data_IF_752708617080
#
_entry.id   IF_752708617080
#
_cell.length_a   1.000
_cell.length_b   1.000
_cell.length_c   1.000
_cell.angle_alpha   90.00
_cell.angle_beta   90.00
_cell.angle_gamma   90.00
#
_symmetry.space_group_name_H-M   'P 1'
#
loop_
_entity.id
_entity.type
_entity.pdbx_description
1 polymer ?
#
# COMPACT_ATOMS: atom_id res chain seq x y z
N UNK A 1 6.66 -45.13 -5.75
CA UNK A 1 8.06 -46.26 -5.95
C UNK A 1 8.78 -46.26 -4.77
N UNK A 2 9.45 -47.17 -4.19
CA UNK A 2 10.03 -46.89 -3.18
C UNK A 2 11.50 -48.36 -3.80
N UNK A 3 12.71 -47.73 -3.73
CA UNK A 3 14.08 -48.71 -3.57
C UNK A 3 13.88 -49.87 -2.79
N UNK A 4 15.05 -50.69 -2.30
CA UNK A 4 14.98 -51.94 -1.94
C UNK A 4 15.48 -51.22 -0.79
N UNK A 5 16.06 -50.18 0.14
CA UNK A 5 16.39 -49.19 1.35
C UNK A 5 14.83 -48.75 1.38
N UNK A 6 13.92 -48.66 0.60
CA UNK A 6 12.54 -48.00 1.04
C UNK A 6 12.68 -46.72 0.78
N UNK A 7 13.66 -46.15 -0.07
CA UNK A 7 14.16 -44.64 -0.80
C UNK A 7 12.38 -44.09 -1.93
N UNK A 8 12.35 -43.19 -1.48
CA UNK A 8 11.42 -42.78 -2.92
C UNK A 8 11.83 -42.83 -3.96
N UNK A 9 11.58 -43.38 -5.00
CA UNK A 9 12.32 -43.36 -6.31
C UNK A 9 11.91 -42.42 -7.60
N UNK A 10 10.25 -42.38 -7.41
CA UNK A 10 9.48 -41.84 -8.24
C UNK A 10 8.43 -42.79 -8.47
N UNK A 11 7.25 -41.95 -9.35
CA UNK A 11 6.13 -42.93 -9.95
C UNK A 11 6.88 -43.58 -10.63
N UNK A 12 6.22 -45.03 -10.26
CA UNK A 12 5.63 -46.39 -11.38
C UNK A 12 5.20 -46.92 -11.42
N UNK A 13 5.07 -48.21 -12.21
CA UNK A 13 3.49 -48.96 -12.65
C UNK A 13 3.14 -49.23 -11.68
N UNK A 14 1.97 -49.36 -11.46
CA UNK A 14 0.37 -49.53 -10.86
C UNK A 14 0.27 -48.01 -9.73
N UNK A 15 0.77 -47.25 -9.63
CA UNK A 15 0.83 -46.00 -9.00
C UNK A 15 -0.25 -45.29 -9.75
N UNK A 16 -1.25 -44.88 -9.12
CA UNK A 16 -2.79 -43.74 -9.55
C UNK A 16 -2.74 -42.81 -8.31
N UNK A 17 -2.90 -41.45 -9.02
CA UNK A 17 -2.83 -40.42 -8.92
C UNK A 17 -2.77 -39.38 -9.62
N UNK A 18 -2.85 -38.28 -9.40
CA UNK A 18 -3.05 -36.62 -10.63
C UNK A 18 -2.11 -36.28 -10.71
N UNK A 19 -0.19 -36.52 -10.16
CA UNK A 19 0.80 -36.60 -10.44
C UNK A 19 1.04 -37.66 -11.70
N UNK A 20 0.76 -38.79 -11.52
CA UNK A 20 0.58 -39.51 -13.33
C UNK A 20 -0.12 -39.29 -13.92
N UNK A 21 -1.32 -38.29 -13.90
CA UNK A 21 -2.07 -38.30 -14.97
C UNK A 21 -1.40 -37.38 -15.28
N UNK A 22 -1.11 -36.18 -15.09
CA UNK A 22 0.47 -35.19 -15.56
C UNK A 22 1.23 -35.72 -15.98
N UNK A 23 2.06 -36.65 -15.80
CA UNK A 23 2.83 -37.48 -16.71
C UNK A 23 2.11 -38.21 -17.83
N UNK A 24 1.38 -38.59 -17.87
CA UNK A 24 0.54 -39.30 -18.98
C UNK A 24 0.02 -38.59 -20.08
N UNK A 25 -0.52 -37.17 -19.32
CA UNK A 25 -0.62 -36.15 -20.37
C UNK A 25 -0.02 -35.51 -21.37
N UNK A 26 1.11 -35.26 -20.61
CA UNK A 26 2.48 -34.55 -21.12
C UNK A 26 2.89 -35.71 -22.06
N UNK A 27 3.51 -36.84 -21.96
CA UNK A 27 3.63 -37.98 -22.59
C UNK A 27 2.98 -38.11 -23.60
N UNK A 28 1.21 -37.97 -23.55
CA UNK A 28 0.40 -38.53 -24.58
C UNK A 28 0.70 -37.17 -25.53
N UNK A 29 0.40 -36.14 -24.77
CA UNK A 29 0.07 -35.16 -26.18
C UNK A 29 1.25 -34.59 -26.92
N UNK A 30 2.46 -34.51 -26.22
CA UNK A 30 3.67 -34.15 -26.82
C UNK A 30 4.80 -35.06 -27.58
N UNK A 31 3.93 -36.44 -27.43
CA UNK A 31 5.02 -37.12 -28.40
C UNK A 31 4.01 -38.42 -28.88
N UNK A 32 4.34 -38.33 -29.80
CA UNK A 32 3.92 -39.32 -31.41
C UNK A 32 4.12 -41.04 -30.87
N UNK A 33 5.48 -41.11 -30.71
CA UNK A 33 6.12 -41.95 -30.42
C UNK A 33 5.58 -42.87 -28.97
N UNK A 34 5.10 -41.84 -28.27
CA UNK A 34 4.44 -42.36 -26.74
C UNK A 34 2.99 -42.61 -26.83
N UNK A 35 2.53 -41.93 -27.73
CA UNK A 35 0.82 -42.75 -28.22
C UNK A 35 0.75 -43.94 -29.08
N UNK A 36 1.93 -43.85 -29.83
CA UNK A 36 1.78 -45.23 -30.60
C UNK A 36 2.34 -46.81 -29.89
N UNK A 37 3.37 -46.30 -28.48
CA UNK A 37 3.75 -47.66 -27.45
C UNK A 37 2.13 -47.79 -26.52
N UNK A 38 1.14 -47.01 -26.70
CA UNK A 38 -0.27 -46.88 -26.09
C UNK A 38 0.28 -46.42 -24.86
N UNK A 39 0.72 -45.59 -24.45
CA UNK A 39 0.23 -44.19 -23.54
C UNK A 39 -0.56 -43.68 -23.95
N UNK A 40 -1.92 -44.23 -22.50
CA UNK A 40 -3.14 -43.22 -22.91
C UNK A 40 -3.44 -41.60 -21.38
N UNK A 41 -4.29 -41.40 -21.70
CA UNK A 41 -4.77 -40.42 -20.85
C UNK A 41 -5.40 -41.24 -19.33
N UNK A 42 -5.14 -40.26 -18.51
CA UNK A 42 -5.71 -41.29 -17.06
C UNK A 42 -4.31 -40.98 -15.97
N UNK A 43 -4.94 -41.46 -14.76
CA UNK A 43 -4.55 -41.56 -13.89
C UNK A 43 -3.43 -42.37 -13.10
N UNK A 44 -3.24 -43.58 -14.60
CA UNK A 44 -2.69 -44.93 -14.14
C UNK A 44 -1.34 -44.99 -14.55
N UNK A 45 -0.30 -45.10 -14.00
CA UNK A 45 1.15 -45.13 -14.81
C UNK A 45 1.09 -47.03 -14.98
N UNK A 46 0.97 -47.28 -16.18
CA UNK A 46 1.37 -48.35 -16.90
C UNK A 46 2.69 -49.27 -17.65
N UNK A 47 2.97 -50.02 -18.06
CA UNK A 47 3.65 -50.51 -18.71
C UNK A 47 4.35 -49.47 -19.55
N UNK A 48 3.16 -49.33 -20.25
CA UNK A 48 3.44 -47.86 -21.34
C UNK A 48 4.13 -46.53 -20.74
N UNK A 49 3.43 -46.23 -20.03
CA UNK A 49 4.08 -45.22 -19.65
C UNK A 49 5.73 -45.64 -18.74
N UNK A 50 5.81 -46.43 -18.22
CA UNK A 50 7.84 -46.94 -17.82
C UNK A 50 8.36 -47.05 -19.02
N UNK A 51 7.95 -47.31 -20.04
CA UNK A 51 8.71 -47.86 -21.26
C UNK A 51 8.98 -45.90 -21.96
N UNK A 52 7.95 -45.56 -21.93
CA UNK A 52 7.80 -44.02 -22.62
C UNK A 52 8.65 -43.31 -21.62
N UNK A 53 8.67 -43.35 -20.68
CA UNK A 53 9.68 -42.55 -19.53
C UNK A 53 11.39 -42.69 -19.62
N UNK A 54 11.14 -44.16 -20.03
CA UNK A 54 12.63 -44.61 -20.60
C UNK A 54 13.24 -44.05 -21.84
N UNK A 55 12.58 -44.15 -22.77
CA UNK A 55 12.63 -43.59 -24.21
C UNK A 55 12.64 -42.30 -23.99
N UNK A 56 11.74 -41.30 -23.71
CA UNK A 56 11.56 -40.06 -23.25
C UNK A 56 13.14 -39.51 -22.67
N UNK A 57 13.79 -40.21 -21.42
CA UNK A 57 15.54 -40.13 -20.77
C UNK A 57 16.39 -40.27 -21.52
N UNK A 58 16.37 -41.68 -22.62
CA UNK A 58 17.36 -41.10 -23.43
C UNK A 58 17.56 -40.46 -24.37
N UNK A 59 16.20 -39.61 -24.87
CA UNK A 59 15.93 -38.93 -25.78
C UNK A 59 16.81 -37.40 -25.46
N UNK A 60 16.22 -37.19 -24.20
CA UNK A 60 16.66 -35.46 -23.64
C UNK A 60 18.15 -35.95 -22.64
N UNK A 61 18.83 -37.10 -22.66
CA UNK A 61 20.19 -37.34 -22.27
C UNK A 61 20.26 -37.33 -20.58
N UNK A 62 18.72 -37.66 -19.90
CA UNK A 62 18.99 -38.05 -18.23
C UNK A 62 18.94 -39.15 -17.83
N UNK A 63 19.31 -39.29 -16.91
CA UNK A 63 19.38 -40.55 -16.65
C UNK A 63 18.42 -41.49 -16.07
N UNK A 64 18.39 -43.01 -16.50
CA UNK A 64 17.05 -43.34 -16.38
C UNK A 64 17.12 -44.50 -14.99
N UNK A 65 15.77 -43.94 -14.21
CA UNK A 65 15.76 -45.10 -12.61
C UNK A 65 14.89 -46.03 -12.88
N UNK A 66 15.22 -47.12 -12.36
CA UNK A 66 14.31 -48.23 -12.61
C UNK A 66 14.04 -48.41 -11.18
N UNK A 67 12.53 -49.15 -11.12
CA UNK A 67 12.30 -50.11 -9.91
C UNK A 67 12.97 -51.14 -10.10
N UNK A 68 12.58 -51.96 -8.63
CA UNK A 68 13.11 -53.28 -8.44
C UNK A 68 12.59 -54.35 -9.63
N UNK A 69 11.68 -54.10 -10.24
CA UNK A 69 11.10 -54.62 -11.32
C UNK A 69 12.00 -54.50 -12.48
N UNK A 70 12.64 -53.14 -12.75
CA UNK A 70 12.86 -53.19 -13.67
C UNK A 70 12.15 -52.13 -14.92
N UNK A 71 11.05 -51.88 -14.32
CA UNK A 71 10.27 -50.59 -14.98
C UNK A 71 10.99 -48.78 -14.70
N UNK A 72 10.83 -48.52 -15.28
CA UNK A 72 11.39 -46.92 -15.43
C UNK A 72 10.83 -46.13 -14.64
N UNK A 73 10.96 -45.57 -13.91
CA UNK A 73 9.93 -44.99 -12.97
C UNK A 73 10.68 -43.26 -12.80
N UNK A 74 9.13 -42.35 -13.30
CA UNK A 74 8.85 -41.03 -13.66
C UNK A 74 9.91 -39.88 -11.47
N UNK A 75 10.81 -39.80 -11.64
CA UNK A 75 11.46 -39.55 -10.43
C UNK A 75 11.04 -37.81 -10.60
N UNK A 76 11.39 -36.88 -9.70
CA UNK A 76 11.48 -35.27 -9.45
C UNK A 76 11.89 -35.08 -11.21
N UNK A 77 12.95 -34.93 -11.26
CA UNK A 77 14.31 -34.44 -12.27
C UNK A 77 13.14 -34.93 -13.86
N UNK A 78 12.69 -35.98 -14.23
CA UNK A 78 12.52 -36.17 -14.98
C UNK A 78 10.78 -35.38 -15.05
N UNK A 79 10.32 -35.56 -14.56
CA UNK A 79 9.19 -34.92 -13.91
C UNK A 79 9.24 -33.04 -14.44
N UNK A 80 10.23 -32.39 -13.54
CA UNK A 80 10.90 -31.40 -14.02
C UNK A 80 10.61 -31.38 -15.63
N UNK A 81 11.90 -32.11 -16.57
CA UNK A 81 12.39 -32.04 -17.79
C UNK A 81 11.46 -32.60 -18.37
N UNK A 82 10.12 -32.91 -18.51
CA UNK A 82 9.33 -33.29 -18.88
C UNK A 82 7.53 -32.35 -19.52
N UNK A 83 8.11 -31.54 -18.00
CA UNK A 83 7.37 -30.03 -17.48
C UNK A 83 5.94 -31.52 -17.15
N UNK A 84 5.94 -31.94 -16.62
CA UNK A 84 4.91 -32.86 -15.80
C UNK A 84 4.81 -32.22 -14.45
N UNK A 85 5.79 -31.67 -13.89
CA UNK A 85 6.03 -31.59 -12.79
C UNK A 85 5.85 -29.90 -12.31
N UNK A 86 4.69 -29.59 -12.06
CA UNK A 86 4.46 -28.01 -12.35
C UNK A 86 5.03 -27.51 -10.52
N UNK A 87 6.30 -26.60 -10.58
CA UNK A 87 6.79 -26.22 -9.50
C UNK A 87 5.52 -25.28 -8.99
N UNK A 88 5.09 -25.94 -7.38
CA UNK A 88 4.38 -25.01 -7.17
C UNK A 88 5.27 -23.81 -7.01
N UNK A 89 4.55 -22.70 -7.48
CA UNK A 89 5.13 -20.73 -7.10
C UNK A 89 4.91 -20.61 -5.98
N UNK A 90 6.33 -20.36 -5.53
CA UNK A 90 6.10 -20.28 -3.74
C UNK A 90 5.58 -19.97 -3.20
N UNK A 91 4.57 -20.16 -2.54
CA UNK A 91 3.40 -19.55 -2.65
C UNK A 91 3.95 -18.29 -1.84
N UNK A 92 3.27 -17.03 -2.37
CA UNK A 92 3.25 -15.80 -1.37
C UNK A 92 3.19 -15.75 0.11
N UNK A 93 3.88 -15.47 0.70
CA UNK A 93 3.73 -15.48 2.20
C UNK A 93 2.36 -15.28 2.53
N UNK A 94 1.57 -16.00 3.27
CA UNK A 94 0.39 -16.09 3.47
C UNK A 94 -0.17 -14.75 3.75
N UNK A 95 -0.76 -14.26 3.45
CA UNK A 95 -1.47 -12.50 3.26
C UNK A 95 -2.47 -12.83 4.25
N UNK A 96 -2.31 -11.66 5.23
CA UNK A 96 -3.20 -11.33 6.02
C UNK A 96 -4.47 -10.96 5.71
N UNK A 97 -5.58 -11.84 5.77
CA UNK A 97 -7.69 -11.37 5.29
C UNK A 97 -7.70 -10.03 4.97
N UNK A 98 -6.90 -9.36 5.99
CA UNK A 98 -7.26 -7.37 5.29
C UNK A 98 -5.71 -7.01 4.92
N UNK A 99 -5.94 -6.04 3.81
CA UNK A 99 -4.95 -5.24 3.39
C UNK A 99 -4.86 -3.57 3.94
N UNK A 100 -3.94 -3.37 4.90
CA UNK A 100 -3.39 -2.18 4.85
C UNK A 100 -2.53 -1.31 3.85
N UNK A 101 -3.15 -0.43 2.95
CA UNK A 101 -2.96 0.50 2.56
C UNK A 101 -1.89 2.10 3.01
N UNK A 102 -0.39 2.04 2.91
CA UNK A 102 0.15 3.06 3.87
C UNK A 102 0.48 3.91 2.66
N UNK A 103 0.25 4.98 2.89
CA UNK A 103 0.45 6.28 1.87
C UNK A 103 1.46 7.52 2.64
N UNK A 104 3.01 7.30 2.44
CA UNK A 104 3.69 8.12 3.00
C UNK A 104 3.43 9.72 3.06
N UNK A 105 4.24 10.60 4.17
CA UNK A 105 3.96 12.07 3.82
C UNK A 105 5.47 12.70 2.74
N UNK A 106 5.35 13.77 2.79
CA UNK A 106 6.27 14.68 1.76
C UNK A 106 7.85 14.50 2.31
N UNK A 107 8.52 13.88 1.07
CA UNK A 107 9.89 13.70 0.84
C UNK A 107 10.35 12.38 1.59
N UNK A 108 8.89 11.34 1.95
CA UNK A 108 9.52 10.44 2.88
C UNK A 108 9.38 9.09 1.95
N UNK A 109 10.44 7.69 1.91
CA UNK A 109 9.66 6.99 0.92
C UNK A 109 9.01 6.24 1.52
N UNK A 110 8.25 4.99 0.83
CA UNK A 110 7.41 4.45 1.31
C UNK A 110 6.95 3.41 2.39
N UNK A 111 8.20 3.12 3.17
CA UNK A 111 8.43 2.25 4.12
C UNK A 111 9.24 3.31 5.56
N UNK A 112 8.70 4.04 5.20
CA UNK A 112 9.03 5.03 6.60
C UNK A 112 8.25 6.22 6.88
N UNK A 113 8.06 7.14 8.26
CA UNK A 113 7.12 7.54 9.07
C UNK A 113 5.75 7.05 9.27
N UNK A 114 4.89 7.40 9.91
CA UNK A 114 4.04 7.19 10.76
C UNK A 114 3.06 5.85 10.18
N UNK A 115 2.30 6.21 8.85
CA UNK A 115 1.88 4.86 8.53
C UNK A 115 2.39 3.48 8.27
N UNK A 116 3.94 3.54 8.02
CA UNK A 116 5.26 2.69 7.93
C UNK A 116 5.34 2.11 9.36
N UNK A 117 5.31 2.72 10.58
CA UNK A 117 5.16 2.64 11.78
C UNK A 117 3.96 1.42 12.11
N UNK A 118 2.43 1.93 11.74
CA UNK A 118 1.26 1.31 11.92
C UNK A 118 1.15 -0.26 11.48
N UNK A 119 1.79 -0.07 9.93
CA UNK A 119 1.55 -1.43 9.17
C UNK A 119 2.78 -1.89 9.84
N UNK A 120 3.86 -2.05 10.05
CA UNK A 120 4.72 -2.45 11.41
C UNK A 120 4.65 -3.24 12.89
N UNK A 121 3.01 -2.42 13.35
CA UNK A 121 2.54 -2.77 14.11
C UNK A 121 2.05 -3.49 14.46
N UNK A 122 1.10 -3.78 12.96
CA UNK A 122 0.13 -4.61 12.97
C UNK A 122 0.53 -6.28 13.17
N UNK A 123 -0.14 -6.93 13.39
CA UNK A 123 -0.19 -8.42 13.29
C UNK A 123 -0.59 -9.31 12.37
N UNK A 124 0.39 -9.61 11.92
CA UNK A 124 0.95 -10.06 10.21
C UNK A 124 -0.34 -11.72 10.03
N UNK A 125 -0.74 -12.02 11.13
CA UNK A 125 -1.79 -13.27 11.13
C UNK A 125 -3.02 -12.56 10.16
N UNK A 126 -3.27 -11.27 10.64
CA UNK A 126 -4.58 -10.57 10.44
C UNK A 126 -4.24 -9.37 8.70
N UNK A 127 -3.13 -8.67 9.01
CA UNK A 127 -2.51 -7.53 8.13
C UNK A 127 -1.75 -8.27 6.87
N UNK A 128 -2.26 -7.72 5.92
CA UNK A 128 -0.63 -7.33 4.53
C UNK A 128 -0.91 -5.92 4.71
N UNK A 129 0.53 -5.95 4.47
CA UNK A 129 1.00 -4.20 4.16
C UNK A 129 1.33 -4.16 2.92
N UNK A 130 0.69 -3.48 2.13
CA UNK A 130 0.30 -2.78 0.65
C UNK A 130 1.38 -1.13 0.88
N UNK A 131 2.49 -0.40 1.04
CA UNK A 131 2.76 0.42 0.87
C UNK A 131 2.43 1.36 -0.89
N UNK A 132 2.28 2.58 -0.66
CA UNK A 132 1.81 3.40 -2.00
C UNK A 132 3.25 3.77 -2.77
N UNK A 133 3.87 3.44 -3.74
CA UNK A 133 4.68 3.95 -3.97
C UNK A 133 4.66 5.28 -4.97
N UNK A 134 4.77 6.60 -4.27
CA UNK A 134 4.63 7.75 -5.36
C UNK A 134 5.60 8.87 -5.04
N UNK A 135 5.65 9.87 -5.68
CA UNK A 135 6.65 10.75 -5.63
C UNK A 135 7.13 11.13 -4.54
N UNK A 136 5.81 11.54 -3.54
CA UNK A 136 6.14 12.46 -2.65
C UNK A 136 6.35 13.82 -2.63
N UNK A 137 6.75 14.37 -3.09
CA UNK A 137 7.11 15.66 -3.34
C UNK A 137 6.27 17.14 -3.21
N UNK A 138 7.20 18.22 -3.48
CA UNK A 138 6.57 19.64 -3.26
C UNK A 138 7.42 20.20 -4.03
N UNK A 139 7.32 20.25 -5.61
CA UNK A 139 7.77 20.93 -6.34
C UNK A 139 9.53 21.66 -5.73
N UNK A 140 9.95 22.74 -6.31
CA UNK A 140 11.16 23.53 -5.88
C UNK A 140 11.20 23.23 -4.36
N UNK A 141 9.96 23.40 -3.82
CA UNK A 141 10.39 23.32 -2.26
C UNK A 141 11.19 22.85 -1.35
N UNK A 142 12.10 21.55 -1.83
CA UNK A 142 13.32 20.82 -0.96
C UNK A 142 14.32 21.48 -2.19
N UNK A 143 14.48 22.16 -3.33
CA UNK A 143 15.84 22.14 -3.50
C UNK A 143 16.73 21.64 -4.84
N UNK A 144 15.54 20.71 -5.49
CA UNK A 144 15.67 19.91 -6.82
C UNK A 144 14.58 20.09 -7.86
N UNK A 145 14.82 19.61 -8.75
CA UNK A 145 13.30 19.00 -9.53
C UNK A 145 12.72 17.75 -9.32
N UNK A 146 10.95 18.65 -8.75
CA UNK A 146 10.37 17.68 -8.59
C UNK A 146 9.19 17.77 -8.72
N UNK A 147 8.06 16.97 -9.01
CA UNK A 147 6.42 17.37 -9.30
C UNK A 147 6.29 18.18 -8.07
N UNK A 148 5.02 18.88 -8.17
CA UNK A 148 4.65 19.92 -7.72
C UNK A 148 3.75 18.88 -6.47
N UNK A 149 3.37 19.41 -5.59
CA UNK A 149 2.29 19.03 -4.90
C UNK A 149 1.18 18.01 -5.64
N UNK A 150 0.36 19.23 -6.10
CA UNK A 150 -0.60 18.58 -6.90
C UNK A 150 -0.55 17.75 -7.46
N UNK A 151 0.70 17.32 -8.65
CA UNK A 151 0.63 16.28 -9.14
C UNK A 151 1.60 15.22 -8.76
N UNK A 152 2.39 15.10 -7.06
CA UNK A 152 2.49 14.34 -6.34
C UNK A 152 1.15 13.59 -5.95
N UNK A 153 0.59 14.41 -5.55
CA UNK A 153 -1.06 13.80 -4.74
C UNK A 153 -1.63 13.41 -5.99
N UNK A 154 -1.82 13.84 -7.32
CA UNK A 154 -2.36 12.87 -8.27
C UNK A 154 -1.85 11.55 -8.47
N UNK A 155 -1.00 11.91 -8.97
CA UNK A 155 0.35 10.16 -8.70
C UNK A 155 -0.24 9.06 -7.87
N UNK A 156 -0.29 9.78 -6.95
CA UNK A 156 -0.73 8.90 -5.49
C UNK A 156 -1.66 8.37 -5.46
N UNK A 157 -3.03 9.47 -5.60
CA UNK A 157 -4.23 8.61 -6.41
C UNK A 157 -4.40 8.06 -7.48
N UNK A 158 -4.21 7.92 -8.22
CA UNK A 158 -3.66 7.36 -9.23
C UNK A 158 -3.48 5.37 -8.78
N UNK A 159 -2.03 5.56 -8.66
CA UNK A 159 -1.80 4.18 -7.93
C UNK A 159 -2.13 3.56 -6.68
N UNK A 160 -2.68 4.39 -5.72
CA UNK A 160 -3.63 3.70 -5.00
C UNK A 160 -5.03 3.11 -5.10
N UNK A 161 -5.96 3.53 -6.07
CA UNK A 161 -6.63 3.72 -6.85
C UNK A 161 -6.05 2.43 -7.81
N UNK A 162 -4.93 2.07 -8.76
CA UNK A 162 -4.57 1.08 -8.77
C UNK A 162 -4.60 -0.34 -7.89
N UNK A 163 -3.94 0.06 -7.15
CA UNK A 163 -3.53 -0.77 -6.14
C UNK A 163 -5.00 -1.49 -5.39
N UNK A 164 -5.81 -0.64 -4.90
CA UNK A 164 -7.19 -1.06 -4.71
C UNK A 164 -7.45 -2.27 -5.56
N UNK A 165 -8.05 -1.67 -6.81
CA UNK A 165 -8.47 -2.52 -8.02
C UNK A 165 -8.44 -4.35 -8.25
N UNK A 166 -6.78 -3.93 -8.17
CA UNK A 166 -5.97 -5.27 -8.48
C UNK A 166 -6.14 -6.17 -6.70
N UNK A 167 -6.46 -5.84 -5.78
CA UNK A 167 -6.21 -6.00 -4.36
C UNK A 167 -7.74 -6.35 -3.94
N UNK A 168 -8.13 -7.44 -3.80
CA UNK A 168 -9.13 -8.55 -3.26
C UNK A 168 -9.79 -8.28 -2.02
N UNK A 169 -10.55 -8.50 -1.49
CA UNK A 169 -10.90 -8.45 0.39
C UNK A 169 -11.22 -6.83 0.40
N UNK A 170 -11.14 -6.77 1.88
CA UNK A 170 -11.61 -5.35 2.92
C UNK A 170 -10.12 -4.97 3.15
N UNK A 171 -10.29 -3.89 3.26
CA UNK A 171 -8.43 -3.07 3.59
C UNK A 171 -9.08 -1.52 4.81
N UNK A 172 -7.52 -1.68 4.99
CA UNK A 172 -7.98 0.04 5.87
C UNK A 172 -6.68 0.98 4.57
N UNK A 173 -7.26 2.31 4.49
CA UNK A 173 -6.34 3.36 4.47
C UNK A 173 -5.36 3.75 5.79
N UNK A 174 -4.39 4.36 5.26
CA UNK A 174 -3.52 4.89 6.09
C UNK A 174 -2.59 6.28 5.62
N UNK A 175 -2.50 7.35 5.52
CA UNK A 175 -1.99 8.10 5.38
C UNK A 175 -1.23 9.01 5.91
N UNK A 176 -0.52 10.21 5.86
CA UNK A 176 0.37 11.19 6.70
C UNK A 176 0.39 12.03 6.28
N UNK A 177 -0.16 13.42 6.61
CA UNK A 177 0.19 14.84 5.30
C UNK A 177 0.19 14.78 4.39
N UNK A 178 0.83 14.51 3.15
CA UNK A 178 0.58 14.54 2.00
C UNK A 178 -0.32 13.39 1.21
N UNK A 179 0.35 12.45 1.86
CA UNK A 179 -0.74 11.11 1.99
C UNK A 179 -1.81 11.18 2.54
N UNK A 180 -2.19 11.91 3.25
CA UNK A 180 -3.57 11.92 3.97
C UNK A 180 -4.42 12.28 3.19
N UNK A 181 -4.02 13.69 2.87
CA UNK A 181 -4.49 13.85 1.21
C UNK A 181 -4.77 13.19 0.17
N UNK A 182 -3.50 11.97 -0.39
CA UNK A 182 -4.53 11.12 -1.13
C UNK A 182 -5.26 10.23 -0.83
N UNK A 183 -5.14 9.65 0.71
CA UNK A 183 -6.20 8.95 1.33
C UNK A 183 -7.35 9.55 1.16
N UNK A 184 -7.64 10.69 1.77
CA UNK A 184 -8.42 11.59 1.27
C UNK A 184 -9.74 11.63 0.42
N UNK A 185 -8.65 12.05 -0.98
CA UNK A 185 -9.24 11.96 -2.27
C UNK A 185 -9.75 10.63 -2.78
N UNK A 186 -8.95 9.41 -2.25
CA UNK A 186 -9.05 8.09 -2.70
C UNK A 186 -10.44 7.99 -2.14
N UNK A 187 -10.40 8.54 -0.49
CA UNK A 187 -12.20 8.07 0.40
C UNK A 187 -13.39 8.52 -0.54
N UNK A 188 -12.99 10.14 -1.10
CA UNK A 188 -14.01 10.40 -2.19
C UNK A 188 -14.55 9.44 -3.73
N UNK A 189 -13.47 8.99 -3.91
CA UNK A 189 -13.74 8.09 -5.17
C UNK A 189 -13.95 6.54 -4.47
N UNK A 190 -14.47 6.39 -3.10
CA UNK A 190 -15.08 4.89 -2.68
C UNK A 190 -16.27 5.58 -2.51
N UNK A 191 -16.53 7.21 -1.95
CA UNK A 191 -17.72 7.40 -1.68
C UNK A 191 -18.84 7.23 -3.25
N UNK A 192 -18.23 8.07 -4.06
CA UNK A 192 -19.14 7.95 -5.53
C UNK A 192 -18.26 7.99 -6.96
N UNK A 193 -16.79 7.55 -6.68
CA UNK A 193 -16.24 7.79 -7.98
C UNK A 193 -16.29 6.43 -8.24
N UNK A 194 -14.56 5.86 -9.23
CA UNK A 194 -14.02 5.41 -9.81
C UNK A 194 -14.22 3.81 -8.89
N UNK A 195 -14.20 3.61 -7.45
CA UNK A 195 -14.07 2.97 -6.89
C UNK A 195 -15.44 2.95 -5.60
N UNK A 196 -16.54 3.62 -5.91
CA UNK A 196 -17.96 3.04 -5.27
C UNK A 196 -18.31 1.98 -4.63
N UNK A 197 -18.00 1.16 -6.08
CA UNK A 197 -18.32 -0.64 -5.76
C UNK A 197 -17.44 -1.41 -4.36
N UNK A 198 -16.28 -0.26 -4.05
CA UNK A 198 -15.32 -1.36 -3.29
C UNK A 198 -15.44 -0.43 -1.97
N UNK A 199 -16.30 0.86 -1.47
CA UNK A 199 -16.68 1.36 -0.21
C UNK A 199 -17.14 0.47 0.88
N UNK A 200 -17.85 -0.71 0.50
CA UNK A 200 -18.41 -1.42 1.54
C UNK A 200 -16.76 -2.63 2.10
N UNK A 201 -16.03 -2.44 1.30
CA UNK A 201 -14.34 -3.16 1.20
C UNK A 201 -13.50 -2.52 2.34
N UNK A 202 -14.11 -0.65 2.29
CA UNK A 202 -12.94 -0.06 3.38
C UNK A 202 -13.53 0.14 4.49
N UNK A 203 -12.99 -0.49 5.57
CA UNK A 203 -13.39 -0.58 7.11
C UNK A 203 -12.90 0.73 7.71
N UNK A 204 -11.51 0.91 7.53
CA UNK A 204 -10.72 2.03 8.37
C UNK A 204 -10.03 3.31 7.74
N UNK A 205 -10.28 4.34 8.03
CA UNK A 205 -9.46 5.47 7.24
C UNK A 205 -8.83 6.06 8.59
N UNK A 206 -7.40 5.90 8.59
CA UNK A 206 -6.32 6.38 9.33
C UNK A 206 -5.77 7.53 8.73
N UNK A 207 -5.66 8.75 9.09
CA UNK A 207 -4.88 9.98 9.12
C UNK A 207 -4.14 10.22 9.96
N UNK A 208 -2.72 11.25 9.75
CA UNK A 208 -2.12 11.82 10.80
C UNK A 208 -2.27 13.39 9.62
N UNK A 209 -2.24 14.44 10.72
CA UNK A 209 -1.93 15.77 9.91
C UNK A 209 -2.87 15.68 8.42
N UNK A 210 -3.68 15.63 8.29
CA UNK A 210 -4.61 15.30 7.48
C UNK A 210 -5.20 16.58 6.77
N UNK A 211 -4.42 17.56 5.70
CA UNK A 211 -4.91 18.40 4.82
C UNK A 211 -6.37 18.64 4.36
N UNK A 212 -7.04 17.56 4.50
CA UNK A 212 -8.23 17.40 4.00
C UNK A 212 -9.14 16.85 5.33
N UNK A 213 -8.44 17.06 6.13
CA UNK A 213 -9.36 16.94 7.90
C UNK A 213 -10.96 17.33 7.76
N UNK A 214 -11.85 16.68 8.00
CA UNK A 214 -13.72 17.27 8.26
C UNK A 214 -13.29 18.04 9.33
N UNK A 215 -14.12 19.33 9.14
CA UNK A 215 -14.39 19.42 10.85
C UNK A 215 -15.09 18.63 11.58
N UNK A 216 -14.61 18.58 13.24
CA UNK A 216 -15.48 17.81 14.00
C UNK A 216 -14.97 16.17 14.00
N UNK A 217 -14.07 16.01 12.96
CA UNK A 217 -13.74 14.62 12.95
C UNK A 217 -12.26 14.43 13.36
N UNK A 218 -12.48 13.69 14.14
CA UNK A 218 -10.83 13.58 15.24
C UNK A 218 -11.05 12.51 16.69
N UNK A 219 -9.84 11.62 16.68
CA UNK A 219 -9.80 10.89 17.39
C UNK A 219 -9.18 11.93 18.52
N UNK A 220 -9.61 11.59 20.00
CA UNK A 220 -9.17 12.70 21.43
C UNK A 220 -9.91 13.85 20.89
N UNK A 221 -8.78 14.67 21.66
CA UNK A 221 -9.72 16.29 21.85
C UNK A 221 -9.09 16.87 20.50
N UNK A 222 -10.76 17.24 20.26
CA UNK A 222 -10.74 17.92 18.90
C UNK A 222 -10.44 19.38 18.48
N UNK A 223 -8.84 19.73 17.91
CA UNK A 223 -8.22 20.88 18.31
C UNK A 223 -9.19 22.13 17.85
N UNK A 224 -10.17 22.15 16.95
CA UNK A 224 -10.69 22.71 16.13
C UNK A 224 -10.55 23.20 15.04
N UNK A 225 -11.68 23.24 14.17
CA UNK A 225 -10.85 24.12 12.44
C UNK A 225 -10.87 23.12 11.80
N UNK A 226 -10.22 22.85 10.47
CA UNK A 226 -10.27 21.50 9.56
C UNK A 226 -8.95 21.57 9.11
N UNK A 227 -8.77 20.69 8.10
CA UNK A 227 -7.73 20.75 6.70
C UNK A 227 -7.67 21.93 6.02
N UNK A 228 -6.36 22.33 5.86
CA UNK A 228 -5.91 23.49 5.21
C UNK A 228 -5.76 23.52 3.23
N UNK A 229 -6.25 21.93 2.94
CA UNK A 229 -6.89 21.98 1.62
C UNK A 229 -8.24 22.34 1.40
N UNK A 230 -9.06 22.90 2.28
CA UNK A 230 -10.47 23.27 2.03
C UNK A 230 -11.35 21.77 1.23
N UNK A 231 -10.64 20.68 1.14
CA UNK A 231 -11.36 19.36 0.38
C UNK A 231 -12.47 19.21 1.60
N UNK A 232 -13.62 18.95 0.93
CA UNK A 232 -14.83 18.28 1.70
C UNK A 232 -15.83 17.10 1.02
N UNK A 233 -15.85 16.12 2.40
CA UNK A 233 -16.11 14.90 2.14
C UNK A 233 -17.36 14.72 3.06
N UNK A 234 -18.48 13.61 2.65
CA UNK A 234 -19.59 13.26 3.62
C UNK A 234 -18.56 12.16 4.30
N UNK A 235 -18.31 11.99 5.51
CA UNK A 235 -17.55 10.80 5.95
C UNK A 235 -18.57 9.39 6.04
N UNK A 236 -18.40 8.61 5.75
CA UNK A 236 -19.48 7.11 5.25
C UNK A 236 -19.51 6.92 7.00
N UNK A 237 -20.83 6.00 6.98
CA UNK A 237 -21.31 5.75 8.70
C UNK A 237 -20.41 4.13 8.39
N UNK A 238 -20.21 3.53 7.44
CA UNK A 238 -19.55 2.27 7.19
C UNK A 238 -18.03 2.47 7.42
N UNK A 239 -17.26 3.50 7.42
CA UNK A 239 -15.46 3.58 7.22
C UNK A 239 -15.70 4.17 9.12
N UNK A 240 -14.60 3.49 9.58
CA UNK A 240 -14.28 4.15 10.93
C UNK A 240 -12.89 4.87 11.11
N UNK A 241 -13.69 6.10 11.11
CA UNK A 241 -12.19 7.11 11.17
C UNK A 241 -11.64 7.28 12.08
N UNK A 242 -9.97 7.15 12.25
CA UNK A 242 -8.72 7.21 12.93
C UNK A 242 -8.48 8.79 12.46
N UNK A 243 -9.03 9.75 12.38
CA UNK A 243 -8.10 11.66 11.92
C UNK A 243 -7.68 11.60 12.87
N UNK A 244 -6.15 12.40 13.10
CA UNK A 244 -5.62 12.34 14.32
C UNK A 244 -4.91 13.91 13.74
N UNK A 245 -5.54 14.61 14.76
CA UNK A 245 -4.87 16.20 14.57
C UNK A 245 -4.66 16.40 15.94
N UNK A 246 -3.19 17.05 15.81
CA UNK A 246 -2.78 17.40 16.85
C UNK A 246 -2.78 19.17 17.33
N UNK A 247 -2.72 19.43 17.76
CA UNK A 247 -3.05 21.03 18.31
C UNK A 247 -1.92 22.11 18.15
N UNK A 248 -1.56 22.86 16.99
CA UNK A 248 -0.74 23.41 16.63
C UNK A 248 -0.25 22.80 15.41
N UNK A 249 -0.59 21.72 14.95
CA UNK A 249 -0.52 21.00 13.44
C UNK A 249 -1.50 22.46 12.30
N UNK A 250 -0.73 23.46 12.07
CA UNK A 250 -1.73 24.13 11.33
C UNK A 250 -2.34 23.77 9.81
N UNK A 251 -1.82 22.55 9.46
CA UNK A 251 -2.09 22.02 8.25
C UNK A 251 -3.44 21.22 8.69
N UNK A 252 -3.83 20.21 9.60
CA UNK A 252 -5.47 19.82 10.14
C UNK A 252 -5.68 20.56 10.90
N UNK A 253 -5.70 21.51 11.12
CA UNK A 253 -6.22 23.08 12.16
C UNK A 253 -6.52 24.06 11.96
N UNK A 254 -6.20 24.21 10.45
CA UNK A 254 -6.79 25.72 9.82
C UNK A 254 -7.97 26.33 10.49
N UNK A 255 -8.00 27.43 10.76
CA UNK A 255 -9.63 28.20 11.49
C UNK A 255 -10.44 27.74 10.38
N UNK A 256 -11.75 27.75 10.51
CA UNK A 256 -13.17 27.53 9.74
C UNK A 256 -13.60 28.69 9.76
N UNK A 257 -14.38 29.58 8.81
CA UNK A 257 -14.99 30.93 8.51
C UNK A 257 -14.42 31.94 9.43
N UNK A 258 -12.65 32.17 9.00
CA UNK A 258 -11.96 33.41 9.71
C UNK A 258 -11.79 34.22 8.84
N UNK A 259 -10.93 34.76 8.38
CA UNK A 259 -10.33 35.81 7.57
C UNK A 259 -8.74 35.20 7.14
N UNK A 260 -8.17 34.63 8.35
CA UNK A 260 -7.26 33.84 8.75
C UNK A 260 -6.61 32.45 8.63
N UNK A 261 -7.92 31.83 8.75
CA UNK A 261 -7.70 30.54 7.66
C UNK A 261 -8.36 30.55 6.50
N UNK A 262 -8.81 31.48 5.68
CA UNK A 262 -9.12 31.71 4.40
C UNK A 262 -7.96 32.02 3.63
N UNK A 263 -7.09 32.71 4.10
CA UNK A 263 -5.74 33.42 3.66
C UNK A 263 -4.53 32.23 3.63
N UNK A 264 -4.52 31.45 4.74
CA UNK A 264 -4.02 29.88 4.92
C UNK A 264 -4.35 29.19 3.68
N UNK A 265 -5.47 28.89 3.27
CA UNK A 265 -5.69 27.62 2.48
C UNK A 265 -5.44 28.66 1.31
N UNK A 266 -5.92 29.73 0.81
CA UNK A 266 -5.34 30.41 -0.47
C UNK A 266 -3.83 30.44 -0.41
N UNK A 267 -3.08 30.41 0.20
CA UNK A 267 -1.38 30.31 0.32
C UNK A 267 -1.05 28.65 0.00
N UNK A 268 -1.93 28.07 0.27
CA UNK A 268 -0.94 26.52 0.55
C UNK A 268 -1.38 26.51 -0.74
N UNK A 269 -2.73 27.02 -1.25
CA UNK A 269 -3.35 26.40 -2.97
C UNK A 269 -2.37 26.97 -3.98
N UNK A 270 -1.60 28.24 -3.49
CA UNK A 270 -0.64 28.70 -4.00
C UNK A 270 0.23 28.16 -4.24
N UNK A 271 1.19 27.79 -3.13
CA UNK A 271 2.26 26.87 -3.29
C UNK A 271 2.21 25.55 -3.73
N UNK A 272 1.01 24.41 -3.37
CA UNK A 272 0.81 23.27 -3.75
C UNK A 272 0.99 22.93 -5.63
N UNK A 273 0.85 24.37 -6.04
CA UNK A 273 0.49 24.63 -7.56
C UNK A 273 2.21 24.77 -8.40
N UNK A 274 2.72 25.73 -7.45
CA UNK A 274 4.49 25.79 -8.07
C UNK A 274 5.41 24.56 -8.40
N UNK A 275 5.54 25.11 -10.44
CA UNK A 275 5.95 24.21 -10.85
C UNK A 275 7.37 24.66 -11.45
N UNK A 276 8.38 23.77 -11.94
CA UNK A 276 9.45 24.28 -12.92
C UNK A 276 9.13 24.63 -13.82
N UNK A 277 8.13 24.75 -14.82
CA UNK A 277 8.09 24.19 -16.14
C UNK A 277 7.27 25.60 -16.58
N UNK A 278 7.14 26.45 -15.75
CA UNK A 278 6.28 27.64 -15.70
C UNK A 278 7.00 28.74 -16.70
N UNK A 279 7.22 28.91 -17.98
CA UNK A 279 8.39 30.21 -18.39
C UNK A 279 8.01 31.75 -18.51
N UNK A 280 6.99 31.75 -17.66
CA UNK A 280 6.32 33.19 -17.46
C UNK A 280 6.61 33.90 -15.82
N UNK A 281 7.03 33.03 -15.33
CA UNK A 281 7.92 33.36 -13.75
C UNK A 281 9.11 32.91 -13.42
N UNK A 282 10.02 33.63 -14.31
CA UNK A 282 11.46 33.96 -13.39
C UNK A 282 11.94 33.77 -12.06
N UNK A 283 11.45 32.47 -10.93
CA UNK A 283 11.73 32.46 -10.03
C UNK A 283 12.93 31.59 -9.58
N UNK A 284 13.35 31.09 -10.79
CA UNK A 284 14.39 30.51 -10.39
C UNK A 284 15.77 31.60 -9.95
N UNK A 285 15.00 32.85 -9.93
CA UNK A 285 16.69 34.25 -9.61
C UNK A 285 16.07 33.80 -8.20
N UNK A 286 14.56 33.46 -7.40
CA UNK A 286 13.90 34.17 -5.96
C UNK A 286 13.86 32.59 -5.12
N UNK A 287 14.62 31.30 -6.15
CA UNK A 287 14.29 30.43 -5.10
C UNK A 287 16.38 29.95 -4.91
N UNK A 288 17.21 30.24 -5.57
CA UNK A 288 18.48 30.27 -4.92
C UNK A 288 18.73 30.16 -3.51
N UNK A 289 18.44 29.04 -2.67
CA UNK A 289 18.73 29.42 -1.56
C UNK A 289 18.53 29.90 -0.09
N UNK A 290 17.68 31.44 -0.41
CA UNK A 290 17.68 32.51 0.78
C UNK A 290 16.80 32.53 1.51
N UNK A 291 17.24 32.25 2.70
CA UNK A 291 16.19 32.08 4.14
C UNK A 291 15.54 33.92 3.61
N UNK A 292 15.39 34.42 3.42
CA UNK A 292 14.85 35.95 3.15
C UNK A 292 13.42 35.96 2.35
N UNK A 293 13.13 34.41 1.63
CA UNK A 293 11.68 34.48 1.37
C UNK A 293 10.84 33.95 2.11
N UNK A 294 11.09 33.24 3.35
CA UNK A 294 10.45 32.76 4.47
C UNK A 294 9.83 34.36 5.50
N UNK A 295 11.02 34.83 5.70
CA UNK A 295 11.34 36.18 6.45
C UNK A 295 10.16 36.93 6.04
N UNK A 296 9.99 37.36 4.14
CA UNK A 296 9.08 38.21 3.42
C UNK A 296 7.83 37.86 3.72
N UNK A 297 7.73 36.09 3.94
CA UNK A 297 6.02 35.75 4.32
C UNK A 297 5.77 35.61 5.38
N UNK A 298 6.74 35.63 6.78
CA UNK A 298 6.78 35.93 7.95
C UNK A 298 6.36 37.41 7.93
N UNK A 299 7.32 38.53 7.21
CA UNK A 299 6.80 40.00 7.04
C UNK A 299 5.47 40.36 6.63
N UNK A 300 5.40 39.99 5.73
CA UNK A 300 3.78 40.26 4.69
C UNK A 300 2.78 39.68 5.81
N UNK A 301 3.13 38.40 6.52
CA UNK A 301 1.85 38.46 7.97
C UNK A 301 2.12 38.94 8.66
N UNK A 302 3.16 39.58 9.44
CA UNK A 302 3.25 40.22 10.94
C UNK A 302 3.28 41.73 10.44
N UNK A 303 2.40 42.57 9.09
CA UNK A 303 2.10 43.68 9.63
C UNK A 303 1.04 44.05 10.32
N UNK A 304 1.25 44.47 11.61
CA UNK A 304 -0.35 45.26 12.20
C UNK A 304 -0.90 45.76 11.51
N UNK A 305 -0.78 46.72 10.74
CA UNK A 305 -1.07 48.01 9.85
C UNK A 305 -2.95 47.24 9.08
N UNK A 306 -2.53 45.95 8.34
CA UNK A 306 -3.83 45.61 7.42
C UNK A 306 -4.66 44.75 7.96
N UNK A 307 -4.55 43.87 8.61
CA UNK A 307 -5.23 43.16 9.30
C UNK A 307 -6.22 42.77 10.14
N UNK A 308 -7.15 42.74 10.47
CA UNK A 308 -8.13 42.80 11.45
C UNK A 308 -7.84 41.47 12.08
N UNK A 309 -8.77 41.19 13.29
CA UNK A 309 -9.04 40.09 14.76
C UNK A 309 -8.82 38.43 13.57
N UNK A 310 -9.22 38.27 12.62
CA UNK A 310 -8.90 37.17 11.92
C UNK A 310 -7.58 37.07 11.63
N UNK A 311 -6.70 37.88 11.57
CA UNK A 311 -5.13 37.78 10.99
C UNK A 311 -4.45 36.82 12.29
N UNK A 312 -4.93 37.27 13.36
CA UNK A 312 -4.09 37.35 14.89
C UNK A 312 -4.33 35.77 15.05
N UNK A 313 -5.12 35.02 14.65
CA UNK A 313 -5.15 33.41 14.80
C UNK A 313 -4.55 32.43 13.81
N UNK A 314 -4.13 32.93 12.96
CA UNK A 314 -3.74 32.64 11.92
C UNK A 314 -2.23 32.78 12.09
N UNK A 315 -1.50 33.98 12.55
CA UNK A 315 0.05 33.95 13.11
C UNK A 315 0.10 33.20 14.27
N UNK A 316 -0.75 33.18 15.23
CA UNK A 316 -0.48 32.31 16.35
C UNK A 316 -0.46 31.21 16.13
N UNK A 317 -1.17 30.11 14.99
CA UNK A 317 -1.48 28.84 14.70
C UNK A 317 0.05 28.43 14.21
N UNK A 318 0.80 29.84 13.10
CA UNK A 318 1.60 29.65 12.32
C UNK A 318 3.04 29.33 13.44
N UNK A 319 2.86 30.80 14.42
CA UNK A 319 3.83 30.46 15.50
C UNK A 319 3.85 29.10 16.10
N UNK A 320 2.63 28.95 16.62
CA UNK A 320 2.52 27.69 17.74
C UNK A 320 3.02 26.38 16.99
N UNK A 321 2.85 26.38 15.28
CA UNK A 321 3.28 25.45 14.60
C UNK A 321 4.67 25.25 14.64
N UNK A 322 5.49 26.63 14.49
CA UNK A 322 6.59 26.24 14.50
C UNK A 322 7.07 26.17 15.74
N UNK A 323 6.80 26.44 16.84
CA UNK A 323 7.10 26.21 18.36
C UNK A 323 6.56 24.71 18.56
N UNK A 324 5.52 24.02 18.37
CA UNK A 324 5.47 23.08 19.10
C UNK A 324 5.81 22.03 18.01
N UNK A 325 5.95 22.41 17.01
CA UNK A 325 6.63 20.76 15.67
C UNK A 325 5.79 19.96 15.63
N UNK A 326 4.65 20.28 16.30
CA UNK A 326 3.36 18.95 16.47
C UNK A 326 3.36 18.51 14.82
N UNK A 327 3.25 18.34 14.07
CA UNK A 327 3.42 18.08 12.92
C UNK A 327 4.16 17.08 12.71
N UNK A 328 5.25 17.02 13.09
CA UNK A 328 6.14 15.44 13.05
C UNK A 328 6.15 14.86 14.71
N UNK A 329 5.00 15.00 15.76
CA UNK A 329 5.15 14.40 16.48
C UNK A 329 3.77 13.35 17.35
N UNK A 330 3.60 12.76 15.95
CA UNK A 330 2.32 11.59 16.10
C UNK A 330 2.30 10.64 16.66
N UNK A 331 3.99 10.60 16.72
CA UNK A 331 4.66 9.26 17.32
C UNK A 331 5.11 9.38 18.62
N UNK A 332 5.25 10.96 19.37
CA UNK A 332 5.26 10.74 20.51
C UNK A 332 4.52 11.40 21.51
N UNK A 333 3.61 12.38 20.99
CA UNK A 333 2.68 13.06 21.75
C UNK A 333 1.01 12.54 22.08
N UNK A 334 0.67 12.23 23.34
CA UNK A 334 -0.58 11.36 23.59
C UNK A 334 -1.88 12.16 22.91
N UNK A 335 -2.31 11.91 22.25
CA UNK A 335 -4.05 11.78 21.62
C UNK A 335 -4.88 11.29 22.53
N UNK A 336 -5.01 10.15 23.29
CA UNK A 336 -5.71 9.79 24.48
C UNK A 336 -4.72 9.63 25.65
N UNK A 337 -5.38 9.39 27.07
CA UNK A 337 -4.42 8.88 28.17
C UNK A 337 -3.81 8.27 28.14
N UNK A 338 -1.87 8.26 27.95
CA UNK A 338 -1.20 6.97 27.75
C UNK A 338 -1.23 6.72 26.38
N UNK A 339 -1.51 7.15 25.64
CA UNK A 339 -1.66 6.59 23.81
C UNK A 339 -0.93 7.62 22.99
N UNK A 340 -0.31 7.84 21.98
CA UNK A 340 -0.23 8.64 20.89
C UNK A 340 -1.00 8.03 19.52
N UNK A 341 -1.05 8.47 18.72
CA UNK A 341 -1.68 8.61 17.84
C UNK A 341 -1.59 6.81 17.15
N UNK A 342 -0.46 7.25 16.69
CA UNK A 342 0.35 5.47 15.80
C UNK A 342 -0.06 4.46 16.83
N UNK A 343 -0.15 4.70 18.04
CA UNK A 343 -0.31 3.31 19.18
C UNK A 343 -1.40 3.04 19.47
N UNK A 344 -2.58 4.03 19.01
CA UNK A 344 -4.03 3.75 19.07
C UNK A 344 -4.08 3.08 17.95
N UNK A 345 -4.00 4.13 16.66
CA UNK A 345 -4.38 3.33 15.87
C UNK A 345 -3.94 1.61 15.52
N UNK A 346 -2.63 1.16 15.85
CA UNK A 346 -2.01 -0.02 15.70
C UNK A 346 -2.96 -0.60 16.43
N UNK A 347 -3.19 -0.50 18.31
CA UNK A 347 -4.45 -0.82 18.96
C UNK A 347 -5.78 -1.51 18.61
N UNK A 348 -6.00 -0.41 17.82
CA UNK A 348 -7.74 0.25 17.45
C UNK A 348 -7.35 -1.28 15.92
N UNK A 349 -6.58 -1.47 14.98
CA UNK A 349 -6.97 -2.04 13.85
C UNK A 349 -6.60 -3.76 14.20
N UNK A 350 -5.25 -3.88 15.39
CA UNK A 350 -5.26 -5.22 15.69
C UNK A 350 -6.70 -5.63 16.56
N UNK A 351 -7.28 -4.96 17.29
CA UNK A 351 -8.00 -5.56 17.98
C UNK A 351 -9.50 -5.81 17.36
N UNK A 352 -9.80 -4.44 16.41
CA UNK A 352 -10.91 -5.06 15.12
C UNK A 352 -10.98 -6.01 14.63
N UNK A 353 -9.67 -5.94 13.60
CA UNK A 353 -9.46 -7.51 12.74
C UNK A 353 -9.22 -8.68 13.77
N UNK A 354 -9.10 -9.23 14.89
CA UNK A 354 -9.15 -9.93 15.32
C UNK A 354 -10.68 -10.53 16.64
N UNK A 355 -11.59 -9.49 16.47
CA UNK A 355 -13.04 -9.66 16.80
C UNK A 355 -13.60 -9.75 15.54
N UNK A 356 -13.43 -9.61 14.13
CA UNK A 356 -13.90 -9.55 12.97
C UNK A 356 -13.91 -11.04 11.89
N UNK A 357 -12.22 -11.18 12.72
CA UNK A 357 -11.92 -12.92 12.14
C UNK A 357 -12.04 -13.36 13.34
N UNK A 358 -12.56 -13.68 14.31
CA UNK A 358 -12.85 -14.34 15.60
C UNK A 358 -14.23 -14.90 14.70
N UNK A 359 -15.42 -14.18 14.72
CA UNK A 359 -16.56 -14.35 14.11
C UNK A 359 -16.65 -15.10 13.31
#
# INVERSE_FOLDING_TARGET
MKDANGNWIGYGVGDKCVEVEAINQKLHDKYQWARTAGVELGDTYTKATAWAISEFCRRVGLPIVFDPKGDAVANLAIRIRLGSYVVPSPQPPKRGPLTLFTVAGTWADMWSGFPADVANGLDKAYWFWQPVNYPASFGPVGGGPAPSYEESVAVGVEELVRLIEITPGRFALCGYSQGAEVVARVLIELIGGRLAGRLKDCLWYVAFGDPARQPGVCVGRDPGGSGISGIRFTVPASVKMLDYALDGDMYCTTPDNTEGGTNMRAVYKALTKMQIHDPGRDIISALTGDPSLMRQLMKLFSDPVTGGIGLIDALFRLAKFAVTNAHVRYGELEVLPGLTAVQHAINTLNADAARMLAA
#
